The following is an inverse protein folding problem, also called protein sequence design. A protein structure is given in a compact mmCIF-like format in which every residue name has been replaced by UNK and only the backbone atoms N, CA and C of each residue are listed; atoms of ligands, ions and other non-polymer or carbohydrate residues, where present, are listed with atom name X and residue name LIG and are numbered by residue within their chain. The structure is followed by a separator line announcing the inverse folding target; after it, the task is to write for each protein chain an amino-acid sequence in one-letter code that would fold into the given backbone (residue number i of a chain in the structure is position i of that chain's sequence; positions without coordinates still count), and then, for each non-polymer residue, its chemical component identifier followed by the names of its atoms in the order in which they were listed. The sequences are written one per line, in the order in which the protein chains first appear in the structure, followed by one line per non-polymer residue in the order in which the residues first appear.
data_IF_223388988738
#
_entry.id   IF_223388988738
#
_cell.length_a   1.000
_cell.length_b   1.000
_cell.length_c   1.000
_cell.angle_alpha   90.00
_cell.angle_beta   90.00
_cell.angle_gamma   90.00
#
_symmetry.space_group_name_H-M   'P 1'
#
loop_
_entity.id
_entity.type
_entity.pdbx_description
1 polymer ?
#
# COMPACT_ATOMS: atom_id res chain seq x y z
N UNK A 1 -28.49 -6.75 80.14
CA UNK A 1 -27.46 -7.22 79.54
C UNK A 1 -27.70 -7.85 78.41
N UNK A 2 -28.28 -9.07 78.45
CA UNK A 2 -28.36 -9.84 76.74
C UNK A 2 -28.78 -8.90 76.03
N UNK A 3 -29.51 -7.96 75.54
CA UNK A 3 -30.35 -7.13 74.42
C UNK A 3 -28.98 -6.39 74.36
N UNK A 4 -28.08 -5.40 75.48
CA UNK A 4 -27.20 -5.11 74.57
C UNK A 4 -26.23 -5.74 74.04
N UNK A 5 -25.79 -7.02 74.12
CA UNK A 5 -24.80 -7.69 73.85
C UNK A 5 -25.49 -8.10 72.06
N UNK A 6 -26.84 -8.23 72.29
CA UNK A 6 -27.24 -9.02 70.68
C UNK A 6 -27.13 -7.11 70.23
N UNK A 7 -27.35 -6.02 70.40
CA UNK A 7 -27.10 -4.96 69.42
C UNK A 7 -25.97 -4.64 69.46
N UNK A 8 -24.79 -4.85 70.01
CA UNK A 8 -23.55 -4.68 69.56
C UNK A 8 -22.97 -5.93 68.21
N UNK A 9 -23.77 -6.83 68.85
CA UNK A 9 -22.92 -8.06 68.04
C UNK A 9 -23.53 -7.79 66.78
N UNK A 10 -25.12 -7.34 66.17
CA UNK A 10 -25.81 -6.57 64.76
C UNK A 10 -24.77 -5.68 64.27
N UNK A 11 -24.77 -4.93 65.29
CA UNK A 11 -24.12 -3.15 64.43
C UNK A 11 -22.66 -3.80 64.07
N UNK A 12 -21.85 -4.78 64.90
CA UNK A 12 -20.50 -5.26 64.36
C UNK A 12 -20.43 -5.96 63.06
N UNK A 13 -21.69 -6.63 63.00
CA UNK A 13 -21.89 -7.49 61.88
C UNK A 13 -22.48 -6.24 60.66
N UNK A 14 -22.76 -5.79 60.61
CA UNK A 14 -23.55 -4.35 59.36
C UNK A 14 -22.32 -3.87 59.46
N UNK A 15 -21.56 -3.49 60.22
CA UNK A 15 -19.88 -2.75 60.37
C UNK A 15 -19.39 -3.56 58.81
N UNK A 16 -18.94 -4.86 59.51
CA UNK A 16 -18.34 -5.57 58.74
C UNK A 16 -18.92 -5.87 57.02
N UNK A 17 -20.14 -6.24 56.69
CA UNK A 17 -20.78 -6.44 55.76
C UNK A 17 -20.73 -4.74 54.80
N UNK A 18 -20.59 -3.91 55.51
CA UNK A 18 -20.46 -2.28 54.49
C UNK A 18 -19.22 -2.29 53.85
N UNK A 19 -18.33 -3.07 55.14
CA UNK A 19 -16.57 -2.73 54.57
C UNK A 19 -16.56 -3.53 53.65
N UNK A 20 -17.11 -4.83 53.68
CA UNK A 20 -16.64 -5.85 52.21
C UNK A 20 -17.51 -5.46 51.26
N UNK A 21 -18.72 -4.98 51.51
CA UNK A 21 -19.65 -4.37 50.09
C UNK A 21 -18.54 -3.47 49.55
N UNK A 22 -17.96 -2.36 50.40
CA UNK A 22 -16.95 -1.02 49.89
C UNK A 22 -15.72 -1.81 48.98
N UNK A 23 -15.14 -2.82 50.02
CA UNK A 23 -13.94 -3.29 49.28
C UNK A 23 -14.06 -4.30 48.00
N UNK A 24 -15.66 -4.77 47.94
CA UNK A 24 -15.69 -5.05 46.60
C UNK A 24 -16.30 -4.14 45.47
N UNK A 25 -16.74 -3.26 45.72
CA UNK A 25 -17.38 -2.23 44.95
C UNK A 25 -15.57 -1.26 44.47
N UNK A 26 -14.82 -1.26 45.23
CA UNK A 26 -13.38 -0.37 45.07
C UNK A 26 -12.53 -1.54 44.19
N UNK A 27 -13.04 -2.88 44.12
CA UNK A 27 -12.21 -3.90 43.69
C UNK A 27 -12.89 -4.00 41.98
N UNK A 28 -13.89 -3.74 42.17
CA UNK A 28 -14.62 -3.86 41.21
C UNK A 28 -14.54 -2.53 39.63
N UNK A 29 -14.55 -1.41 40.40
CA UNK A 29 -14.12 -0.05 39.97
C UNK A 29 -12.48 0.10 38.96
N UNK A 30 -11.49 -0.75 39.92
CA UNK A 30 -10.44 -0.85 39.41
C UNK A 30 -10.43 -1.71 38.77
N UNK A 31 -11.36 -2.83 38.40
CA UNK A 31 -10.62 -3.71 37.72
C UNK A 31 -11.57 -3.46 35.81
N UNK A 32 -12.68 -2.72 36.37
CA UNK A 32 -13.05 -1.82 35.22
C UNK A 32 -12.17 -0.47 34.59
N UNK A 33 -11.59 0.28 35.34
CA UNK A 33 -10.13 1.43 34.88
C UNK A 33 -9.20 0.21 34.01
N UNK A 34 -8.83 -0.60 34.71
CA UNK A 34 -7.63 -1.32 33.72
C UNK A 34 -7.86 -2.07 32.51
N UNK A 35 -9.28 -2.67 32.45
CA UNK A 35 -9.92 -3.18 31.60
C UNK A 35 -9.94 -1.84 30.79
N UNK A 36 -10.50 -1.02 30.94
CA UNK A 36 -10.51 0.04 30.01
C UNK A 36 -9.18 0.95 29.41
N UNK A 37 -8.12 0.72 30.37
CA UNK A 37 -6.84 1.18 29.80
C UNK A 37 -5.71 0.28 29.01
N UNK A 38 -6.45 -0.55 29.30
CA UNK A 38 -6.26 -1.71 28.45
C UNK A 38 -6.21 -1.94 26.93
N UNK A 39 -7.82 -0.96 26.54
CA UNK A 39 -8.58 -1.21 25.56
C UNK A 39 -8.10 -0.22 24.93
N UNK A 40 -7.96 1.14 25.61
CA UNK A 40 -7.48 1.96 25.01
C UNK A 40 -5.99 2.10 24.47
N UNK A 41 -4.96 1.42 24.96
CA UNK A 41 -3.56 1.14 24.19
C UNK A 41 -4.15 0.14 23.52
N UNK A 42 -4.94 -0.74 23.23
CA UNK A 42 -4.95 -1.71 21.85
C UNK A 42 -5.30 -0.54 20.73
N UNK A 43 -6.67 -0.17 21.14
CA UNK A 43 -7.17 1.21 20.31
C UNK A 43 -6.09 2.39 19.55
N UNK A 44 -4.80 2.53 20.27
CA UNK A 44 -4.07 3.24 20.27
C UNK A 44 -3.00 2.27 19.56
N UNK A 45 -2.55 1.37 19.43
CA UNK A 45 -1.97 0.15 18.63
C UNK A 45 -2.56 0.06 17.23
N UNK A 46 -3.71 0.00 17.77
CA UNK A 46 -4.62 -0.35 16.27
C UNK A 46 -4.40 0.65 15.10
N UNK A 47 -4.37 2.14 16.04
CA UNK A 47 -4.61 3.01 15.15
C UNK A 47 -3.27 3.29 14.42
N UNK A 48 -1.69 3.33 14.87
CA UNK A 48 -0.72 3.41 14.63
C UNK A 48 -0.20 2.19 13.50
N UNK A 49 -0.83 0.87 13.80
CA UNK A 49 -0.91 -0.10 12.55
C UNK A 49 -1.44 0.63 11.67
N UNK A 50 -2.64 1.49 11.36
CA UNK A 50 -3.13 1.68 10.46
C UNK A 50 -2.56 3.00 9.70
N UNK A 51 -2.00 3.76 10.51
CA UNK A 51 -0.91 4.86 9.82
C UNK A 51 0.01 4.15 8.80
N UNK A 52 1.00 3.09 9.62
CA UNK A 52 1.84 2.45 9.10
C UNK A 52 1.62 1.94 7.52
N UNK A 53 0.54 1.17 7.86
CA UNK A 53 0.15 0.58 6.77
C UNK A 53 -0.42 1.20 5.46
N UNK A 54 -1.19 2.74 6.20
CA UNK A 54 -1.43 3.63 5.25
C UNK A 54 -0.54 4.30 4.38
N UNK A 55 0.54 4.94 5.25
CA UNK A 55 1.71 5.42 4.61
C UNK A 55 2.30 4.53 3.76
N UNK A 56 2.52 3.61 4.20
CA UNK A 56 3.78 2.21 2.38
C UNK A 56 2.79 2.24 1.42
N UNK A 57 1.34 1.89 1.84
CA UNK A 57 0.34 1.80 0.35
C UNK A 57 0.55 3.38 -0.37
N UNK A 58 0.77 4.56 0.25
CA UNK A 58 0.72 5.50 -0.08
C UNK A 58 2.13 5.52 -0.96
N UNK A 59 3.17 5.32 -0.62
CA UNK A 59 4.48 5.41 -0.95
C UNK A 59 4.67 4.51 -2.13
N UNK A 60 3.83 3.17 -2.10
CA UNK A 60 3.87 2.41 -3.36
C UNK A 60 3.10 3.21 -4.04
N UNK A 61 1.87 3.70 -4.34
CA UNK A 61 1.12 4.55 -5.16
C UNK A 61 1.89 5.79 -5.60
N UNK A 62 2.70 6.25 -5.06
CA UNK A 62 3.37 7.59 -5.76
C UNK A 62 4.51 7.00 -6.30
N UNK A 63 5.64 6.05 -5.94
CA UNK A 63 6.22 5.03 -6.64
C UNK A 63 5.64 4.55 -8.15
N UNK A 64 4.93 3.84 -8.24
CA UNK A 64 3.96 3.72 -9.44
C UNK A 64 3.71 4.38 -10.38
N UNK A 65 2.92 5.72 -10.10
CA UNK A 65 2.45 6.87 -10.50
C UNK A 65 3.73 7.44 -11.33
N UNK A 66 5.03 7.51 -10.74
CA UNK A 66 6.14 8.48 -11.54
C UNK A 66 6.78 7.36 -12.80
N UNK A 67 6.88 5.62 -12.38
CA UNK A 67 7.51 4.98 -13.48
C UNK A 67 6.44 4.97 -14.80
N UNK A 68 5.23 4.77 -14.55
CA UNK A 68 4.21 5.23 -15.56
C UNK A 68 4.61 6.44 -16.40
N UNK A 69 4.52 7.60 -15.27
CA UNK A 69 4.98 8.76 -16.66
C UNK A 69 6.38 8.54 -17.12
N UNK A 70 7.78 7.89 -16.58
CA UNK A 70 8.44 7.96 -17.65
C UNK A 70 8.28 6.30 -18.74
N UNK A 71 7.56 5.63 -18.55
CA UNK A 71 7.65 4.66 -19.64
C UNK A 71 6.71 5.35 -20.98
N UNK A 72 5.67 5.91 -20.32
CA UNK A 72 4.64 6.76 -21.42
C UNK A 72 5.51 8.17 -22.16
N UNK A 73 6.94 8.68 -21.94
CA UNK A 73 8.03 9.36 -22.13
C UNK A 73 9.45 8.84 -22.58
N UNK A 74 9.18 7.13 -23.42
CA UNK A 74 9.81 6.72 -24.23
C UNK A 74 9.36 6.11 -25.38
N UNK A 75 7.79 5.70 -25.41
CA UNK A 75 7.30 5.77 -26.51
C UNK A 75 6.93 7.02 -27.62
N UNK A 76 6.87 7.65 -27.18
CA UNK A 76 6.94 9.31 -28.09
C UNK A 76 7.71 9.36 -29.42
N UNK A 77 9.47 9.07 -28.87
CA UNK A 77 10.70 9.57 -29.37
C UNK A 77 11.05 8.37 -30.39
N UNK A 78 10.56 7.45 -30.62
CA UNK A 78 10.87 6.12 -31.84
C UNK A 78 10.69 5.97 -32.81
N UNK A 79 9.94 6.85 -33.17
CA UNK A 79 9.47 6.92 -34.78
C UNK A 79 10.65 6.88 -36.06
N UNK A 80 11.68 7.19 -35.81
CA UNK A 80 12.50 7.80 -36.90
C UNK A 80 13.84 6.43 -36.65
N UNK A 81 13.93 5.88 -36.32
CA UNK A 81 15.05 4.76 -36.29
C UNK A 81 14.48 3.28 -36.95
N UNK A 82 14.32 3.78 -38.60
CA UNK A 82 14.16 2.62 -39.19
C UNK A 82 14.94 2.57 -40.72
N UNK A 83 15.72 2.53 -40.69
CA UNK A 83 16.86 1.91 -42.03
C UNK A 83 18.06 1.63 -41.34
N UNK A 84 19.04 0.86 -41.98
CA UNK A 84 20.11 0.08 -42.47
C UNK A 84 20.85 -1.19 -41.29
N UNK A 85 20.46 -2.18 -41.89
CA UNK A 85 21.70 -3.48 -41.81
C UNK A 85 22.19 -2.24 -43.46
N UNK A 86 23.65 -3.21 -43.39
CA UNK A 86 24.22 -4.65 -42.81
C UNK A 86 25.88 -5.31 -42.64
N UNK A 87 25.48 -6.06 -42.66
CA UNK A 87 26.80 -7.59 -42.44
C UNK A 87 27.82 -6.67 -42.28
N UNK A 88 28.74 -7.33 -41.09
CA UNK A 88 29.89 -7.58 -41.12
C UNK A 88 29.87 -8.89 -40.42
N UNK A 89 30.65 -10.12 -40.98
CA UNK A 89 31.22 -11.78 -40.83
C UNK A 89 32.26 -11.78 -40.83
N UNK A 90 33.08 -12.83 -39.50
CA UNK A 90 33.91 -12.75 -39.27
C UNK A 90 35.14 -12.47 -38.05
N UNK A 91 35.63 -12.92 -37.29
CA UNK A 91 36.90 -13.22 -37.20
C UNK A 91 37.30 -13.49 -35.32
N UNK A 92 37.63 -14.38 -35.25
CA UNK A 92 38.65 -15.04 -34.29
C UNK A 92 38.02 -15.00 -32.53
N UNK A 93 37.78 -15.85 -32.10
CA UNK A 93 38.77 -16.71 -31.11
C UNK A 93 40.09 -15.99 -30.50
N UNK A 94 40.09 -16.12 -29.70
CA UNK A 94 40.90 -16.47 -28.52
C UNK A 94 40.83 -15.70 -26.80
N UNK A 95 41.24 -15.87 -25.85
CA UNK A 95 41.36 -15.25 -24.73
C UNK A 95 42.47 -14.82 -23.98
N UNK A 96 42.72 -14.16 -23.25
CA UNK A 96 43.43 -14.16 -22.12
C UNK A 96 43.19 -13.94 -20.83
N UNK A 97 42.90 -14.38 -19.47
CA UNK A 97 44.18 -14.29 -18.61
C UNK A 97 44.40 -12.70 -17.89
N UNK A 98 44.61 -13.27 -16.65
CA UNK A 98 44.70 -12.41 -15.41
C UNK A 98 46.73 -11.67 -15.24
N UNK A 99 46.40 -10.34 -14.73
CA UNK A 99 48.04 -10.09 -14.63
C UNK A 99 47.63 -8.93 -13.92
N UNK A 100 47.13 -8.32 -12.62
CA UNK A 100 48.29 -8.08 -11.50
C UNK A 100 49.02 -6.55 -11.15
N UNK A 101 48.86 -5.75 -10.21
CA UNK A 101 49.50 -4.99 -9.14
C UNK A 101 49.85 -4.05 -10.19
N UNK A 102 49.35 -2.76 -9.92
CA UNK A 102 50.68 -1.86 -8.64
C UNK A 102 50.47 -0.30 -9.44
N UNK A 103 50.85 0.54 -8.19
CA UNK A 103 51.33 1.84 -8.65
C UNK A 103 49.83 3.00 -8.32
N UNK A 104 49.62 3.66 -7.25
CA UNK A 104 50.52 4.74 -6.58
C UNK A 104 50.35 6.26 -7.67
N UNK A 105 49.55 6.79 -6.59
CA UNK A 105 49.89 8.14 -5.94
C UNK A 105 50.38 9.24 -7.30
N UNK A 106 49.80 10.31 -8.12
CA UNK A 106 50.27 12.02 -7.59
C UNK A 106 49.62 12.53 -8.08
N UNK A 107 48.70 13.93 -7.32
CA UNK A 107 48.97 14.70 -6.99
C UNK A 107 50.04 15.81 -7.91
N UNK A 108 49.20 16.67 -9.06
CA UNK A 108 50.34 17.71 -8.92
C UNK A 108 48.96 18.78 -9.48
N UNK A 109 48.56 19.99 -8.45
CA UNK A 109 48.24 21.43 -8.34
C UNK A 109 48.69 22.37 -9.95
N UNK A 110 47.77 22.92 -10.04
CA UNK A 110 47.87 24.16 -10.70
C UNK A 110 47.16 24.70 -12.06
N UNK A 111 46.79 25.89 -12.11
CA UNK A 111 46.76 27.21 -13.05
C UNK A 111 45.35 27.11 -13.84
N UNK A 112 45.01 27.95 -13.82
CA UNK A 112 43.94 28.48 -14.53
C UNK A 112 44.83 29.73 -15.44
N UNK A 113 44.14 30.07 -16.49
CA UNK A 113 43.70 30.89 -16.88
C UNK A 113 42.14 31.05 -18.29
N UNK A 114 41.63 31.83 -17.76
CA UNK A 114 40.55 32.78 -18.62
C UNK A 114 40.15 32.39 -20.27
N UNK A 115 39.10 32.95 -19.99
CA UNK A 115 38.05 33.66 -21.27
C UNK A 115 37.71 33.09 -22.38
N UNK A 116 36.40 32.75 -22.85
CA UNK A 116 35.62 33.09 -23.80
C UNK A 116 34.74 32.22 -23.82
N UNK A 117 33.51 32.35 -23.88
CA UNK A 117 31.95 32.97 -24.66
C UNK A 117 32.14 32.44 -25.65
N UNK A 118 30.55 31.30 -25.45
CA UNK A 118 29.72 31.62 -26.69
C UNK A 118 28.31 30.22 -26.45
N UNK A 119 27.42 30.91 -26.43
CA UNK A 119 26.31 30.44 -26.84
C UNK A 119 25.60 29.23 -26.17
N UNK A 120 24.16 29.74 -26.21
CA UNK A 120 23.01 29.38 -25.30
C UNK A 120 22.98 28.00 -25.73
N UNK A 121 22.88 27.12 -24.85
CA UNK A 121 22.09 25.39 -24.88
C UNK A 121 21.39 25.29 -23.25
N UNK A 122 19.99 25.72 -23.98
CA UNK A 122 18.51 25.17 -23.45
C UNK A 122 18.72 23.81 -23.18
N UNK A 123 18.54 23.14 -22.24
CA UNK A 123 17.96 21.57 -21.91
C UNK A 123 18.97 20.60 -22.33
N UNK A 124 19.91 20.63 -21.45
CA UNK A 124 20.45 19.11 -20.86
C UNK A 124 20.06 18.73 -19.75
N UNK A 125 19.24 18.30 -19.37
CA UNK A 125 18.55 17.97 -18.47
C UNK A 125 19.13 16.20 -18.64
N UNK A 126 20.43 15.82 -18.24
CA UNK A 126 21.04 14.51 -18.53
C UNK A 126 20.30 13.37 -17.43
N UNK A 127 19.64 12.37 -18.21
CA UNK A 127 19.44 10.89 -17.63
C UNK A 127 20.49 10.50 -17.09
N UNK A 128 20.51 11.31 -15.52
CA UNK A 128 21.72 10.72 -14.78
C UNK A 128 20.70 10.04 -13.20
N UNK A 129 19.76 9.60 -13.65
CA UNK A 129 18.94 9.01 -12.21
C UNK A 129 18.81 7.43 -12.52
N UNK A 130 18.64 6.36 -13.07
CA UNK A 130 19.22 5.31 -12.88
C UNK A 130 20.15 4.42 -12.76
N UNK A 131 21.41 4.61 -12.88
CA UNK A 131 21.90 3.63 -12.29
C UNK A 131 22.12 3.37 -11.22
N UNK A 132 22.00 3.87 -10.10
CA UNK A 132 22.15 4.48 -8.60
C UNK A 132 20.87 3.51 -7.81
N UNK A 133 19.76 3.70 -7.78
CA UNK A 133 18.08 2.75 -7.52
C UNK A 133 18.36 1.40 -7.67
N UNK A 134 18.95 0.78 -9.32
CA UNK A 134 19.47 -0.82 -9.54
C UNK A 134 20.36 -1.05 -8.95
N UNK A 135 21.11 -0.78 -8.55
CA UNK A 135 22.38 -0.73 -7.41
C UNK A 135 22.37 -0.71 -6.06
N UNK A 136 21.35 -0.27 -5.62
CA UNK A 136 20.63 0.48 -4.43
C UNK A 136 19.51 -1.16 -3.78
N UNK A 137 18.90 -1.65 -4.70
CA UNK A 137 17.42 -2.37 -5.12
C UNK A 137 18.43 -3.83 -4.93
N UNK A 138 19.36 -3.74 -5.71
CA UNK A 138 20.56 -5.10 -5.54
C UNK A 138 21.39 -5.12 -4.51
N UNK A 139 22.13 -4.51 -3.55
CA UNK A 139 22.46 -4.67 -2.26
C UNK A 139 21.40 -4.45 -1.06
N UNK A 140 19.95 -4.40 -1.03
CA UNK A 140 18.85 -4.78 -0.15
C UNK A 140 18.65 -6.34 -0.82
N UNK A 141 18.36 -6.91 -2.06
CA UNK A 141 18.63 -8.16 -2.17
C UNK A 141 19.43 -9.25 -1.72
N UNK A 142 20.41 -8.68 -1.78
CA UNK A 142 21.77 -9.25 -1.61
C UNK A 142 22.05 -9.63 -0.13
N UNK A 143 21.79 -8.72 0.68
CA UNK A 143 21.46 -8.69 2.03
C UNK A 143 20.45 -9.66 2.82
N UNK A 144 19.11 -9.24 2.18
CA UNK A 144 18.38 -9.96 2.26
C UNK A 144 18.56 -11.54 2.13
N UNK A 145 19.00 -11.85 1.43
CA UNK A 145 19.55 -13.38 0.93
C UNK A 145 20.75 -14.10 2.09
N UNK A 146 21.85 -12.81 2.47
CA UNK A 146 22.72 -12.87 3.16
C UNK A 146 22.38 -13.76 4.74
N UNK A 147 21.41 -12.58 4.86
CA UNK A 147 20.69 -12.67 6.21
C UNK A 147 19.61 -14.04 6.04
N UNK A 148 19.28 -15.21 4.84
CA UNK A 148 18.25 -15.79 4.88
C UNK A 148 19.33 -16.87 5.18
N UNK A 149 20.51 -16.94 4.77
CA UNK A 149 21.67 -18.14 4.74
C UNK A 149 21.86 -18.29 6.48
N UNK A 150 22.09 -16.96 7.03
CA UNK A 150 22.21 -17.28 8.31
C UNK A 150 21.50 -17.86 9.20
N UNK A 151 20.18 -17.43 8.76
CA UNK A 151 18.84 -18.69 9.66
C UNK A 151 18.92 -19.53 9.79
N UNK A 152 18.72 -20.34 11.16
CA UNK A 152 18.81 -21.91 11.43
C UNK A 152 17.80 -22.32 10.58
N UNK A 153 18.08 -24.09 10.51
CA UNK A 153 16.81 -24.63 10.51
C UNK A 153 15.54 -24.31 10.50
N UNK A 154 14.68 -24.31 11.69
CA UNK A 154 13.40 -24.17 12.13
C UNK A 154 13.02 -23.06 11.81
N UNK A 155 14.17 -21.87 11.85
CA UNK A 155 13.65 -20.41 11.30
C UNK A 155 13.25 -20.18 10.03
N UNK A 156 13.89 -20.81 8.70
CA UNK A 156 13.79 -21.24 7.19
C UNK A 156 12.93 -21.62 7.29
N UNK A 157 12.03 -22.69 8.34
CA UNK A 157 10.87 -23.82 8.06
C UNK A 157 9.34 -22.57 8.31
N UNK A 158 9.66 -21.36 9.53
CA UNK A 158 8.85 -20.98 9.99
C UNK A 158 8.60 -20.02 8.71
N UNK A 159 9.48 -19.26 8.31
CA UNK A 159 9.81 -18.38 7.60
C UNK A 159 8.77 -18.89 5.75
N UNK A 160 8.63 -20.29 5.41
CA UNK A 160 8.37 -20.66 4.25
C UNK A 160 6.84 -20.96 4.85
N UNK A 161 6.69 -21.47 6.18
CA UNK A 161 4.97 -21.14 6.23
C UNK A 161 4.30 -20.04 6.21
N UNK A 162 5.12 -19.01 6.97
CA UNK A 162 4.29 -17.75 6.78
C UNK A 162 4.95 -16.86 5.38
N UNK A 163 5.12 -17.42 4.54
CA UNK A 163 5.01 -17.02 3.21
C UNK A 163 3.69 -17.44 2.33
N UNK A 164 3.97 -18.84 2.46
CA UNK A 164 2.56 -19.74 2.22
C UNK A 164 1.45 -18.49 2.93
N UNK A 165 1.26 -18.87 3.87
CA UNK A 165 -0.28 -18.43 4.84
C UNK A 165 -0.24 -16.62 3.87
N UNK A 166 0.65 -15.69 3.89
CA UNK A 166 0.10 -14.47 3.39
C UNK A 166 0.01 -14.42 1.93
N UNK A 167 1.01 -15.56 1.18
CA UNK A 167 0.50 -15.65 -0.14
C UNK A 167 -1.29 -16.26 -0.43
N UNK A 168 -1.44 -16.96 0.75
CA UNK A 168 -3.66 -17.45 0.95
C UNK A 168 -4.02 -16.46 0.86
N UNK A 169 -3.55 -15.62 1.90
CA UNK A 169 -4.51 -14.40 1.99
C UNK A 169 -4.65 -13.22 0.72
N UNK A 170 -3.29 -13.21 0.22
CA UNK A 170 -3.58 -12.06 -0.34
C UNK A 170 -4.48 -12.80 -1.98
N UNK A 171 -4.07 -13.98 -2.13
CA UNK A 171 -5.11 -14.81 -3.64
C UNK A 171 -6.84 -14.50 -2.82
N UNK A 172 -7.08 -14.92 -1.62
CA UNK A 172 -8.09 -14.31 -1.04
C UNK A 172 -8.59 -13.91 -0.80
N UNK A 173 -8.11 -12.58 -0.92
CA UNK A 173 -8.52 -11.09 -0.62
C UNK A 173 -8.47 -10.58 -2.42
N UNK A 174 -7.59 -11.04 -3.34
CA UNK A 174 -8.02 -10.70 -4.35
C UNK A 174 -9.04 -11.31 -4.92
N UNK A 175 -9.36 -12.21 -5.03
CA UNK A 175 -10.39 -13.28 -5.02
C UNK A 175 -11.88 -12.25 -4.51
N UNK A 176 -11.77 -11.84 -3.52
CA UNK A 176 -13.01 -11.07 -2.35
C UNK A 176 -13.05 -9.54 -3.00
N UNK A 177 -11.97 -9.00 -3.54
CA UNK A 177 -12.27 -7.55 -4.34
C UNK A 177 -12.90 -7.27 -5.74
N UNK A 178 -12.66 -8.80 -6.45
CA UNK A 178 -13.42 -9.11 -8.07
C UNK A 178 -14.74 -9.57 -7.49
N UNK A 179 -15.57 -10.18 -6.54
CA UNK A 179 -16.73 -10.00 -6.60
C UNK A 179 -17.43 -8.87 -6.21
N UNK A 180 -16.48 -8.07 -5.25
CA UNK A 180 -17.00 -6.86 -4.86
C UNK A 180 -17.19 -6.01 -6.16
N UNK A 181 -16.44 -6.00 -7.18
CA UNK A 181 -16.25 -5.11 -8.30
C UNK A 181 -18.33 -5.85 -9.07
N UNK A 182 -17.68 -7.31 -8.93
CA UNK A 182 -18.72 -7.44 -9.74
C UNK A 182 -20.73 -7.12 -9.68
N UNK A 183 -20.72 -7.25 -7.96
CA UNK A 183 -21.62 -7.17 -7.37
C UNK A 183 -22.00 -5.26 -7.27
N UNK A 184 -21.25 -4.54 -7.68
CA UNK A 184 -21.24 -2.81 -7.47
C UNK A 184 -21.52 -2.85 -9.28
N UNK A 185 -21.35 -3.53 -10.12
CA UNK A 185 -21.53 -3.33 -11.19
C UNK A 185 -22.30 -4.04 -11.72
N UNK A 186 -22.96 -4.64 -11.57
CA UNK A 186 -24.12 -5.78 -11.70
C UNK A 186 -25.39 -4.37 -10.90
N UNK A 187 -24.97 -3.76 -10.37
CA UNK A 187 -25.93 -2.60 -9.20
C UNK A 187 -26.40 -1.64 -10.43
N UNK A 188 -24.89 -1.19 -10.76
CA UNK A 188 -25.32 0.37 -11.88
C UNK A 188 -25.62 0.07 -13.05
N UNK A 189 -25.66 -1.19 -13.42
CA UNK A 189 -26.38 -1.61 -14.54
C UNK A 189 -27.93 -1.36 -15.32
N UNK A 190 -28.75 -1.84 -13.37
CA UNK A 190 -29.85 -1.97 -13.62
C UNK A 190 -30.49 -0.80 -12.43
N UNK A 191 -29.79 0.49 -11.88
CA UNK A 191 -30.23 0.87 -11.41
C UNK A 191 -32.00 1.86 -11.89
N UNK A 192 -32.20 1.65 -13.33
CA UNK A 192 -33.01 2.21 -14.26
C UNK A 192 -34.50 1.20 -13.57
N UNK A 193 -34.38 -0.08 -13.24
CA UNK A 193 -35.93 -0.92 -12.47
C UNK A 193 -36.03 -0.48 -11.46
N UNK A 194 -35.45 0.66 -11.04
CA UNK A 194 -35.29 0.29 -8.78
C UNK A 194 -36.57 1.86 -8.90
N UNK A 195 -36.44 2.75 -10.01
CA UNK A 195 -37.42 3.77 -9.98
C UNK A 195 -38.75 3.41 -10.24
N UNK A 196 -39.37 4.41 -9.73
CA UNK A 196 -40.90 4.24 -9.59
C UNK A 196 -41.21 5.09 -10.85
N UNK A 197 -42.19 4.21 -11.55
CA UNK A 197 -42.53 4.82 -12.71
C UNK A 197 -43.02 6.49 -12.89
N UNK A 198 -43.34 7.26 -11.71
CA UNK A 198 -43.24 8.35 -11.91
C UNK A 198 -42.07 9.30 -11.68
N UNK A 199 -40.89 8.47 -10.91
CA UNK A 199 -39.82 8.85 -11.22
C UNK A 199 -39.55 9.08 -12.29
N UNK A 200 -39.34 8.19 -12.56
CA UNK A 200 -38.55 7.68 -13.93
C UNK A 200 -39.55 8.61 -15.15
N UNK A 201 -40.23 9.03 -15.16
CA UNK A 201 -41.01 9.92 -15.93
C UNK A 201 -39.99 11.49 -15.61
N UNK A 202 -40.08 11.57 -14.13
CA UNK A 202 -39.25 13.02 -13.61
C UNK A 202 -37.73 13.31 -14.20
N UNK A 203 -37.20 11.86 -14.08
CA UNK A 203 -35.64 11.98 -14.40
C UNK A 203 -35.53 11.95 -16.03
N UNK A 204 -36.23 11.00 -17.15
CA UNK A 204 -36.11 10.77 -18.77
C UNK A 204 -36.78 11.72 -19.33
N UNK A 205 -38.09 12.01 -18.27
CA UNK A 205 -38.67 12.71 -19.43
C UNK A 205 -40.21 11.99 -20.59
N UNK A 206 -39.85 10.55 -20.34
CA UNK A 206 -40.37 9.50 -20.69
C UNK A 206 -40.64 8.29 -20.29
N UNK A 207 -42.08 7.48 -20.64
CA UNK A 207 -42.05 5.91 -19.87
C UNK A 207 -40.74 5.32 -20.18
N UNK A 208 -41.03 4.67 -19.09
CA UNK A 208 -40.12 3.06 -19.42
C UNK A 208 -39.99 2.03 -20.71
N UNK A 209 -41.47 2.32 -21.66
CA UNK A 209 -41.63 1.44 -22.47
C UNK A 209 -40.74 2.09 -24.29
N UNK A 210 -40.98 3.58 -23.65
CA UNK A 210 -40.28 4.50 -24.75
C UNK A 210 -38.20 3.97 -24.67
N UNK A 211 -38.24 4.13 -23.13
CA UNK A 211 -36.61 3.89 -23.32
C UNK A 211 -36.48 2.82 -23.39
N UNK A 212 -37.06 1.65 -23.05
CA UNK A 212 -36.65 0.42 -23.63
C UNK A 212 -36.50 0.40 -25.22
N UNK A 213 -36.60 1.48 -25.82
CA UNK A 213 -36.65 0.70 -27.13
C UNK A 213 -35.64 1.55 -27.78
N UNK A 214 -35.12 2.78 -26.56
CA UNK A 214 -33.62 3.42 -27.37
C UNK A 214 -32.36 2.52 -27.43
N UNK A 215 -32.08 2.72 -28.66
CA UNK A 215 -30.50 1.93 -28.74
C UNK A 215 -29.42 2.12 -27.40
N UNK A 216 -28.65 0.69 -27.26
CA UNK A 216 -28.19 0.96 -26.01
C UNK A 216 -27.32 2.05 -25.65
N UNK A 217 -26.42 2.85 -26.38
CA UNK A 217 -25.79 3.80 -26.60
C UNK A 217 -26.62 5.56 -25.87
N UNK A 218 -28.19 5.30 -26.37
CA UNK A 218 -28.66 6.23 -26.18
C UNK A 218 -29.34 6.45 -24.49
N UNK A 219 -29.30 4.80 -24.05
CA UNK A 219 -30.05 4.51 -23.02
C UNK A 219 -28.81 4.66 -21.69
N UNK A 220 -27.89 4.58 -22.22
CA UNK A 220 -26.39 4.91 -21.39
C UNK A 220 -26.32 6.42 -21.58
N UNK A 221 -26.43 7.31 -22.19
CA UNK A 221 -26.17 8.35 -22.29
C UNK A 221 -27.33 8.92 -21.76
N UNK A 222 -28.36 8.94 -21.26
CA UNK A 222 -29.36 9.36 -20.40
C UNK A 222 -28.77 9.30 -19.02
N UNK A 223 -29.09 7.55 -18.72
CA UNK A 223 -28.61 7.35 -17.49
C UNK A 223 -27.22 7.89 -16.80
N UNK A 224 -25.84 8.29 -18.00
CA UNK A 224 -25.05 9.09 -17.15
C UNK A 224 -25.33 10.71 -17.12
N UNK A 225 -26.22 10.97 -18.15
CA UNK A 225 -26.72 12.50 -17.86
C UNK A 225 -27.95 12.74 -16.56
N UNK A 226 -28.37 12.10 -16.37
CA UNK A 226 -29.47 11.77 -15.14
C UNK A 226 -28.52 11.23 -13.40
N UNK A 227 -27.39 10.97 -13.65
CA UNK A 227 -26.39 10.62 -12.48
C UNK A 227 -26.59 9.24 -12.05
N UNK A 228 -28.03 8.35 -12.66
CA UNK A 228 -27.76 6.95 -12.36
C UNK A 228 -26.80 6.15 -12.77
N UNK A 229 -25.78 6.99 -13.33
CA UNK A 229 -24.41 6.01 -13.75
C UNK A 229 -23.20 6.09 -12.60
#
# INVERSE_FOLDING_TARGET
MVVVVVMVMVMVMVMVMVMVMVVVVVMMMMMMMMMMMMMMMVMRQYSQNIVTISNKKLQELMYKENTTKYIQKCDEDDDDFKTVAPSIIELASTPPKQVLDGMQQSNTRSAWPTEQVWLDDEDQEGTYQDCNESRYLNTIKQDKRNEYKKLSREEKIVLRIQKKVLKKELNLKESEADYRLEIHEMQKSVLELHLTSEDFIEVFGMAYESFAVLPIWKQQNLKKASGLF
#
